data_IF_573626543193
#
_entry.id   IF_573626543193
#
_cell.length_a   1.000
_cell.length_b   1.000
_cell.length_c   1.000
_cell.angle_alpha   90.00
_cell.angle_beta   90.00
_cell.angle_gamma   90.00
#
_symmetry.space_group_name_H-M   'P 1'
#
loop_
_entity.id
_entity.type
_entity.pdbx_description
1 polymer ?
#
# COMPACT_ATOMS: atom_id res chain seq x y z
N UNK A 1 40.52 -27.33 20.90
CA UNK A 1 40.24 -26.11 19.91
C UNK A 1 38.64 -26.01 19.00
N UNK A 2 37.60 -26.08 19.41
CA UNK A 2 36.47 -25.93 18.78
C UNK A 2 35.42 -25.23 18.55
N UNK A 3 35.67 -23.66 19.20
CA UNK A 3 35.21 -22.53 19.22
C UNK A 3 35.48 -21.62 18.08
N UNK A 4 36.18 -21.78 16.88
CA UNK A 4 37.00 -20.75 16.17
C UNK A 4 36.01 -20.73 14.99
N UNK A 5 35.32 -21.37 14.40
CA UNK A 5 34.17 -22.24 13.16
C UNK A 5 33.23 -21.09 13.44
N UNK A 6 32.75 -20.96 14.63
CA UNK A 6 31.18 -20.74 14.87
C UNK A 6 31.39 -18.80 14.65
N UNK A 7 32.53 -18.21 14.69
CA UNK A 7 32.70 -16.21 14.82
C UNK A 7 32.74 -16.53 12.79
N UNK A 8 33.53 -17.62 12.43
CA UNK A 8 33.81 -17.29 10.94
C UNK A 8 32.51 -17.02 10.29
N UNK A 9 31.46 -18.40 10.35
CA UNK A 9 29.87 -18.50 9.92
C UNK A 9 28.83 -17.33 10.44
N UNK A 10 29.15 -16.92 11.48
CA UNK A 10 28.71 -15.59 12.10
C UNK A 10 29.27 -14.26 11.13
N UNK A 11 30.35 -14.13 10.58
CA UNK A 11 30.86 -13.26 10.31
C UNK A 11 30.47 -12.99 8.73
N UNK A 12 30.46 -14.63 7.76
CA UNK A 12 29.95 -14.62 6.93
C UNK A 12 28.76 -14.44 6.45
N UNK A 13 27.43 -14.68 7.46
CA UNK A 13 25.95 -14.09 7.66
C UNK A 13 26.01 -12.54 7.18
N UNK A 14 26.45 -11.72 8.52
CA UNK A 14 27.05 -10.23 8.68
C UNK A 14 26.98 -9.65 7.12
N UNK A 15 28.35 -10.42 6.70
CA UNK A 15 28.65 -9.65 5.03
C UNK A 15 27.68 -10.18 4.14
N UNK A 16 26.97 -11.46 4.50
CA UNK A 16 26.04 -11.64 2.52
C UNK A 16 25.08 -10.97 3.04
N UNK A 17 24.75 -11.16 4.23
CA UNK A 17 23.45 -9.89 4.86
C UNK A 17 23.50 -8.56 4.51
N UNK A 18 24.24 -7.94 4.78
CA UNK A 18 25.09 -6.49 4.58
C UNK A 18 25.08 -6.86 2.44
N UNK A 19 25.87 -7.00 2.41
CA UNK A 19 25.81 -7.39 0.96
C UNK A 19 24.28 -7.19 0.24
N UNK A 20 23.31 -8.00 0.37
CA UNK A 20 22.09 -8.30 0.06
C UNK A 20 21.46 -7.01 0.40
N UNK A 21 21.33 -6.83 1.04
CA UNK A 21 20.78 -5.39 1.77
C UNK A 21 21.09 -4.15 0.63
N UNK A 22 22.46 -4.17 0.43
CA UNK A 22 22.72 -2.98 -0.14
C UNK A 22 22.23 -3.07 -1.60
N UNK A 23 22.26 -4.03 -2.22
CA UNK A 23 21.90 -4.62 -3.60
C UNK A 23 20.28 -4.72 -3.77
N UNK A 24 19.58 -4.33 -3.11
CA UNK A 24 18.57 -4.21 -2.82
C UNK A 24 18.02 -2.39 -2.92
N UNK A 25 18.85 -1.59 -1.63
CA UNK A 25 18.59 -0.26 -1.94
C UNK A 25 18.76 0.28 -2.64
N UNK A 26 20.03 0.12 -3.57
CA UNK A 26 20.54 0.36 -4.87
C UNK A 26 19.56 0.42 -6.53
N UNK A 27 18.49 -0.87 -6.27
CA UNK A 27 18.09 -1.26 -7.16
C UNK A 27 16.77 -0.47 -7.33
N UNK A 28 16.05 -0.65 -6.20
CA UNK A 28 14.83 -0.16 -6.28
C UNK A 28 14.14 1.28 -6.58
N UNK A 29 15.24 2.14 -6.35
CA UNK A 29 15.18 3.72 -6.55
C UNK A 29 15.20 4.18 -7.82
N UNK A 30 15.62 3.08 -9.04
CA UNK A 30 15.52 3.12 -10.44
C UNK A 30 14.00 2.74 -11.37
N UNK A 31 13.55 1.63 -10.93
CA UNK A 31 12.70 1.91 -11.63
C UNK A 31 11.13 2.30 -11.28
N UNK A 32 11.04 3.44 -10.68
CA UNK A 32 9.82 3.85 -10.05
C UNK A 32 8.17 3.30 -9.90
N UNK A 33 8.92 1.80 -8.94
CA UNK A 33 8.55 0.83 -9.12
C UNK A 33 6.90 1.64 -7.90
N UNK A 34 5.37 1.30 -8.07
CA UNK A 34 4.32 1.63 -7.23
C UNK A 34 4.69 0.85 -5.96
N UNK A 35 4.81 1.47 -4.56
CA UNK A 35 4.89 0.95 -2.92
C UNK A 35 4.45 -0.05 -2.92
N UNK A 36 3.60 -0.60 -3.43
CA UNK A 36 2.91 -1.99 -3.13
C UNK A 36 3.65 -3.25 -3.88
N UNK A 37 3.96 -2.95 -4.91
CA UNK A 37 5.07 -4.14 -5.54
C UNK A 37 6.77 -4.15 -5.00
N UNK A 38 6.91 -3.19 -4.49
CA UNK A 38 7.81 -2.59 -3.61
C UNK A 38 7.72 -4.03 -1.85
N UNK A 39 6.63 -3.63 -1.49
CA UNK A 39 6.52 -4.08 -0.44
C UNK A 39 6.60 -5.94 -0.44
N UNK A 40 5.76 -6.22 -1.55
CA UNK A 40 5.57 -7.51 -1.91
C UNK A 40 7.09 -8.24 -2.24
N UNK A 41 8.33 -7.57 -3.07
CA UNK A 41 9.51 -8.25 -3.43
C UNK A 41 10.20 -8.02 -2.24
N UNK A 42 10.01 -6.88 -1.14
CA UNK A 42 10.96 -7.15 0.45
C UNK A 42 10.37 -8.06 0.93
N UNK A 43 8.83 -8.57 1.06
CA UNK A 43 8.34 -9.47 1.69
C UNK A 43 8.81 -11.00 1.30
N UNK A 44 8.86 -10.95 -0.18
CA UNK A 44 9.56 -11.93 -0.42
C UNK A 44 10.53 -12.88 -0.57
N UNK A 45 11.69 -11.67 -0.17
CA UNK A 45 12.78 -11.66 0.08
C UNK A 45 13.21 -12.11 1.56
N UNK A 46 12.76 -11.16 2.44
CA UNK A 46 12.52 -11.59 3.82
C UNK A 46 12.01 -12.75 4.42
N UNK A 47 11.02 -13.08 3.23
CA UNK A 47 10.72 -14.71 4.08
C UNK A 47 11.43 -15.31 2.67
N UNK A 48 12.24 -15.22 1.80
CA UNK A 48 12.85 -16.45 1.02
C UNK A 48 14.25 -16.25 1.51
N UNK A 49 14.67 -15.48 2.26
CA UNK A 49 16.22 -15.48 3.25
C UNK A 49 16.45 -16.50 4.33
N UNK A 50 15.68 -16.58 5.07
CA UNK A 50 15.59 -17.67 5.66
C UNK A 50 15.30 -19.03 5.24
N UNK A 51 15.00 -19.02 4.41
CA UNK A 51 14.41 -20.63 3.31
C UNK A 51 15.89 -20.70 2.84
N UNK A 52 16.60 -19.56 1.88
CA UNK A 52 17.71 -19.73 1.26
C UNK A 52 18.77 -20.48 2.39
N UNK A 53 18.93 -19.88 3.82
CA UNK A 53 19.57 -19.72 4.58
C UNK A 53 19.35 -21.58 6.00
N UNK A 54 18.31 -21.69 5.52
CA UNK A 54 17.88 -23.18 5.61
C UNK A 54 18.50 -24.52 4.74
N UNK A 55 18.22 -24.04 3.84
CA UNK A 55 19.19 -24.82 2.70
C UNK A 55 20.26 -25.04 2.46
N UNK A 56 21.17 -23.85 2.52
CA UNK A 56 22.03 -23.43 2.65
C UNK A 56 23.10 -24.03 3.83
N UNK A 57 22.36 -24.30 5.16
CA UNK A 57 22.63 -25.03 6.26
C UNK A 57 22.65 -26.05 6.18
N UNK A 58 21.83 -26.90 5.16
CA UNK A 58 21.37 -28.27 4.81
C UNK A 58 22.32 -28.69 4.16
N UNK A 59 22.98 -28.01 3.08
CA UNK A 59 23.79 -28.46 2.17
C UNK A 59 25.28 -28.19 2.75
N UNK A 60 25.84 -27.62 3.61
CA UNK A 60 27.05 -27.21 4.55
C UNK A 60 26.85 -27.60 5.21
N UNK A 61 25.70 -29.18 5.75
CA UNK A 61 26.14 -30.58 6.71
C UNK A 61 26.76 -31.16 6.36
N UNK A 62 26.52 -31.40 4.59
CA UNK A 62 27.35 -31.75 4.20
C UNK A 62 29.06 -31.94 3.29
N UNK A 63 29.94 -31.59 4.18
CA UNK A 63 31.15 -31.61 3.63
C UNK A 63 32.26 -32.96 3.97
N UNK A 64 31.46 -33.49 4.51
CA UNK A 64 32.40 -35.07 4.57
C UNK A 64 31.47 -36.33 4.28
N UNK A 65 31.96 -36.76 3.47
CA UNK A 65 31.97 -38.35 3.31
C UNK A 65 30.96 -39.11 2.55
N UNK A 66 31.34 -39.04 1.22
CA UNK A 66 31.10 -40.49 0.52
C UNK A 66 32.42 -40.73 0.97
N UNK A 67 32.62 -41.53 1.91
CA UNK A 67 33.06 -43.15 2.20
C UNK A 67 32.23 -43.78 2.05
N UNK A 68 32.91 -44.67 1.19
CA UNK A 68 32.32 -46.43 0.85
C UNK A 68 32.79 -47.33 2.03
N UNK A 69 31.27 -48.18 1.74
CA UNK A 69 31.26 -48.40 3.12
C UNK A 69 31.99 -49.67 3.45
N UNK A 70 32.71 -49.96 4.19
CA UNK A 70 32.63 -51.62 4.77
C UNK A 70 33.39 -51.00 6.77
N UNK A 71 33.08 -50.85 7.66
CA UNK A 71 32.03 -52.68 8.12
C UNK A 71 30.57 -51.63 9.19
N UNK A 72 29.78 -51.71 9.57
CA UNK A 72 29.06 -52.04 10.68
C UNK A 72 27.43 -52.85 10.40
N UNK A 73 27.95 -54.15 11.14
CA UNK A 73 26.06 -54.54 10.77
C UNK A 73 25.42 -54.13 12.19
N UNK A 74 24.42 -54.15 12.29
CA UNK A 74 22.83 -52.87 13.06
C UNK A 74 22.47 -53.33 14.44
N UNK A 75 23.04 -52.82 15.24
CA UNK A 75 22.67 -52.36 16.23
C UNK A 75 22.26 -50.89 17.08
N UNK A 76 21.32 -50.72 16.94
CA UNK A 76 21.11 -49.38 18.20
C UNK A 76 21.41 -48.25 17.95
N UNK A 77 20.74 -47.37 16.73
CA UNK A 77 19.88 -46.07 17.48
C UNK A 77 19.29 -45.60 16.36
N UNK A 78 17.97 -45.69 16.13
CA UNK A 78 17.52 -44.87 15.50
C UNK A 78 17.00 -43.94 16.33
N UNK A 79 18.22 -42.61 16.20
CA UNK A 79 17.83 -41.62 16.56
C UNK A 79 16.93 -40.80 15.28
N UNK A 80 16.08 -40.67 16.04
CA UNK A 80 14.44 -40.31 14.69
C UNK A 80 15.47 -38.70 14.30
N UNK A 81 15.51 -38.07 13.40
CA UNK A 81 16.47 -37.12 13.00
C UNK A 81 14.99 -35.90 13.30
N UNK A 82 14.61 -35.72 14.59
CA UNK A 82 13.79 -34.93 14.83
C UNK A 82 13.11 -33.74 13.56
N UNK A 83 12.63 -33.76 12.83
CA UNK A 83 12.00 -32.66 11.96
C UNK A 83 11.51 -31.68 12.77
N UNK A 84 11.52 -31.38 13.67
CA UNK A 84 10.63 -30.61 14.82
C UNK A 84 11.23 -29.06 14.64
N UNK A 85 12.40 -28.76 13.98
CA UNK A 85 12.78 -27.63 13.39
C UNK A 85 12.02 -27.08 11.88
N UNK A 86 11.53 -27.84 11.04
CA UNK A 86 10.35 -27.79 10.41
C UNK A 86 9.24 -27.37 10.46
N UNK A 87 9.05 -27.83 11.94
CA UNK A 87 7.75 -26.89 12.43
C UNK A 87 8.00 -25.53 12.59
N UNK A 88 8.67 -25.12 13.39
CA UNK A 88 9.40 -23.89 14.20
C UNK A 88 9.27 -22.88 12.85
N UNK A 89 9.97 -23.67 11.45
CA UNK A 89 9.44 -22.63 10.12
C UNK A 89 8.35 -22.62 9.99
N UNK A 90 7.52 -23.93 9.86
CA UNK A 90 5.89 -23.63 9.40
C UNK A 90 4.94 -22.39 10.37
N UNK A 91 5.45 -22.81 11.79
CA UNK A 91 5.09 -21.65 12.79
C UNK A 91 5.65 -20.31 12.24
N UNK A 92 6.86 -19.73 12.52
CA UNK A 92 6.98 -18.49 11.81
C UNK A 92 6.78 -17.68 10.53
N UNK A 93 6.60 -18.76 9.86
CA UNK A 93 5.77 -18.41 8.34
C UNK A 93 3.98 -18.17 8.52
N UNK A 94 3.30 -19.11 9.39
CA UNK A 94 2.24 -18.99 9.51
C UNK A 94 1.89 -17.59 10.19
N UNK A 95 2.81 -17.60 11.42
CA UNK A 95 2.61 -15.94 12.30
C UNK A 95 3.31 -14.86 11.45
N UNK A 96 4.08 -15.07 10.40
CA UNK A 96 4.60 -13.53 9.23
C UNK A 96 2.96 -13.75 8.60
N UNK A 97 2.31 -14.41 7.83
CA UNK A 97 1.50 -14.47 7.64
C UNK A 97 0.14 -13.98 7.67
N UNK A 98 -0.11 -14.27 8.89
CA UNK A 98 -0.81 -13.73 9.68
C UNK A 98 -0.95 -12.37 10.21
N UNK A 99 0.40 -12.45 11.05
CA UNK A 99 0.98 -10.76 11.15
C UNK A 99 0.74 -9.69 9.68
N UNK A 100 0.93 -10.39 8.48
CA UNK A 100 0.77 -9.01 7.16
C UNK A 100 -0.80 -9.17 6.89
N UNK A 101 -1.49 -10.16 6.79
CA UNK A 101 -2.89 -10.45 6.93
C UNK A 101 -3.76 -9.42 7.82
N UNK A 102 -3.13 -9.40 8.92
CA UNK A 102 -3.55 -8.41 10.12
C UNK A 102 -3.24 -7.60 10.40
N UNK A 103 -2.24 -7.14 9.66
CA UNK A 103 -1.65 -5.45 8.55
C UNK A 103 -2.44 -4.89 8.20
N UNK A 104 -3.28 -5.81 6.97
CA UNK A 104 -3.95 -5.83 6.22
C UNK A 104 -5.15 -5.21 6.30
N UNK A 105 -5.89 -6.22 7.22
CA UNK A 105 -7.24 -5.72 7.80
C UNK A 105 -6.93 -5.10 8.64
N UNK A 106 -6.47 -4.70 9.17
CA UNK A 106 -6.05 -3.38 10.82
C UNK A 106 -5.36 -2.22 10.81
N UNK A 107 -4.73 -2.33 9.55
CA UNK A 107 -4.51 -1.01 8.98
C UNK A 107 -5.44 0.20 8.86
N UNK A 108 -5.52 0.85 9.66
CA UNK A 108 -6.61 1.56 9.71
C UNK A 108 -6.59 2.28 8.42
N UNK A 109 -7.55 2.53 7.22
CA UNK A 109 -7.42 3.26 6.71
C UNK A 109 -7.33 4.64 7.22
N UNK A 110 -6.52 5.40 7.04
CA UNK A 110 -6.69 6.54 7.05
C UNK A 110 -7.84 6.95 6.13
N UNK A 111 -9.08 7.14 6.73
CA UNK A 111 -10.09 7.68 6.73
C UNK A 111 -9.09 9.21 6.65
N UNK A 112 -8.45 10.06 5.72
CA UNK A 112 -8.54 11.21 6.16
C UNK A 112 -9.31 11.52 6.52
N UNK A 113 -9.31 12.49 7.96
CA UNK A 113 -10.11 12.25 9.06
C UNK A 113 -11.42 12.43 8.22
N UNK A 114 -12.78 12.08 8.47
CA UNK A 114 -13.79 12.19 8.04
C UNK A 114 -14.27 14.06 8.78
N UNK A 115 -13.40 14.76 7.53
CA UNK A 115 -13.98 16.15 7.91
C UNK A 115 -15.18 16.93 7.46
N UNK A 116 -15.79 16.24 8.61
CA UNK A 116 -17.18 16.31 8.78
C UNK A 116 -17.39 17.63 7.79
N UNK A 117 -18.24 17.27 7.06
CA UNK A 117 -18.66 18.54 5.76
C UNK A 117 -19.05 19.40 6.73
N UNK A 118 -18.76 20.83 6.53
CA UNK A 118 -19.31 21.83 7.32
C UNK A 118 -20.56 21.93 6.95
N UNK A 119 -21.33 21.99 7.88
CA UNK A 119 -23.06 21.73 7.52
C UNK A 119 -23.45 23.14 6.85
N UNK A 120 -22.51 24.17 6.95
CA UNK A 120 -22.36 25.91 6.28
C UNK A 120 -22.04 25.33 4.95
N UNK A 121 -21.83 24.91 4.32
CA UNK A 121 -21.01 24.27 2.89
C UNK A 121 -21.83 24.27 1.87
N UNK A 122 -21.35 24.96 0.49
CA UNK A 122 -22.33 24.73 -0.76
C UNK A 122 -21.58 25.06 -2.14
N UNK A 123 -21.67 24.15 -2.84
CA UNK A 123 -21.27 24.42 -3.99
C UNK A 123 -21.97 24.95 -5.65
N UNK A 124 -22.35 26.12 -6.16
CA UNK A 124 -22.64 26.36 -7.04
C UNK A 124 -22.63 25.65 -8.28
N UNK A 125 -23.19 24.67 -9.17
CA UNK A 125 -22.86 24.05 -10.28
C UNK A 125 -22.88 25.09 -11.34
N UNK A 126 -22.19 24.70 -12.91
CA UNK A 126 -22.91 25.71 -13.41
C UNK A 126 -23.94 25.22 -14.42
N UNK A 127 -24.79 26.86 -14.33
CA UNK A 127 -25.85 26.88 -14.81
C UNK A 127 -26.34 26.16 -15.84
N UNK A 128 -27.14 25.86 -16.47
CA UNK A 128 -27.52 24.92 -17.74
C UNK A 128 -28.34 26.52 -18.61
N UNK A 129 -27.71 26.82 -19.72
CA UNK A 129 -28.47 27.86 -20.65
C UNK A 129 -29.13 26.91 -21.92
N UNK A 130 -30.48 27.40 -21.62
CA UNK A 130 -31.51 26.92 -22.19
C UNK A 130 -31.95 27.62 -23.99
N UNK A 131 -31.01 28.13 -23.96
CA UNK A 131 -30.68 29.61 -25.33
C UNK A 131 -30.54 28.84 -26.34
N UNK A 132 -30.62 28.65 -27.63
CA UNK A 132 -30.08 28.11 -28.69
C UNK A 132 -28.60 28.79 -28.66
N UNK A 133 -28.64 29.84 -28.49
CA UNK A 133 -27.44 30.98 -28.64
C UNK A 133 -26.34 30.60 -27.89
N UNK A 134 -25.26 30.14 -28.59
CA UNK A 134 -23.81 29.96 -27.68
C UNK A 134 -23.53 30.98 -26.89
N UNK A 135 -23.70 32.58 -27.76
CA UNK A 135 -23.35 33.57 -27.23
C UNK A 135 -24.21 34.15 -25.76
N UNK A 136 -24.91 33.31 -25.46
CA UNK A 136 -25.70 33.45 -24.00
C UNK A 136 -25.42 32.68 -22.87
N UNK A 137 -24.11 31.74 -23.44
CA UNK A 137 -23.46 31.11 -22.20
C UNK A 137 -22.72 31.23 -21.31
N UNK A 138 -22.06 32.83 -21.76
CA UNK A 138 -21.75 33.66 -20.74
C UNK A 138 -22.47 34.56 -19.80
N UNK A 139 -23.92 34.33 -20.45
CA UNK A 139 -24.84 35.11 -19.29
C UNK A 139 -24.91 33.94 -18.14
N UNK A 140 -24.89 32.77 -18.37
CA UNK A 140 -25.02 31.63 -17.54
C UNK A 140 -24.06 31.79 -16.52
N UNK A 141 -22.54 31.87 -16.72
CA UNK A 141 -21.44 31.85 -16.25
C UNK A 141 -21.37 33.58 -15.44
N UNK A 142 -22.00 34.68 -15.85
CA UNK A 142 -22.04 35.66 -15.19
C UNK A 142 -22.92 35.70 -14.41
N UNK A 143 -24.04 34.96 -14.31
CA UNK A 143 -24.93 34.70 -12.96
C UNK A 143 -24.68 33.60 -12.05
N UNK A 144 -23.37 33.06 -12.23
CA UNK A 144 -22.91 31.55 -11.47
C UNK A 144 -22.04 32.61 -10.98
N UNK A 145 -21.47 33.65 -11.33
CA UNK A 145 -20.60 34.29 -10.79
C UNK A 145 -20.55 35.10 -9.52
N UNK A 146 -21.64 35.97 -10.21
CA UNK A 146 -22.58 36.61 -9.41
C UNK A 146 -23.38 35.94 -8.15
N UNK A 147 -23.77 35.08 -8.27
CA UNK A 147 -24.37 34.29 -6.98
C UNK A 147 -23.12 33.41 -6.02
N UNK A 148 -22.25 33.05 -6.28
CA UNK A 148 -20.82 32.85 -5.87
C UNK A 148 -19.88 33.91 -5.16
N UNK A 149 -20.10 34.82 -5.81
CA UNK A 149 -19.30 36.58 -4.70
C UNK A 149 -20.49 36.81 -3.84
N UNK A 150 -21.55 36.78 -3.95
CA UNK A 150 -22.88 36.88 -2.81
C UNK A 150 -22.68 36.05 -1.85
N UNK A 151 -22.60 34.80 -2.07
CA UNK A 151 -22.32 33.59 -0.86
C UNK A 151 -21.25 33.25 -0.23
N UNK A 152 -20.03 33.92 -1.27
CA UNK A 152 -18.63 34.24 -0.68
C UNK A 152 -18.71 35.64 0.60
N UNK A 153 -19.77 36.46 0.75
CA UNK A 153 -20.10 37.43 2.01
C UNK A 153 -20.49 36.96 3.03
N UNK A 154 -21.25 35.63 3.36
CA UNK A 154 -21.74 35.39 3.96
C UNK A 154 -20.89 34.55 4.89
N UNK A 155 -20.55 35.00 6.42
CA UNK A 155 -19.82 34.77 7.64
C UNK A 155 -20.21 33.39 7.85
N UNK A 156 -18.81 32.39 8.09
CA UNK A 156 -18.99 30.91 8.51
C UNK A 156 -19.83 30.04 7.02
N UNK A 157 -19.73 30.71 5.95
CA UNK A 157 -20.31 29.70 4.84
C UNK A 157 -18.97 29.37 3.92
N UNK A 158 -18.95 28.07 4.04
CA UNK A 158 -17.72 27.63 2.79
C UNK A 158 -18.24 27.19 1.50
N UNK A 159 -18.05 27.99 0.68
CA UNK A 159 -18.20 28.24 -0.97
C UNK A 159 -16.82 27.53 -1.47
N UNK A 160 -17.15 26.58 -2.33
CA UNK A 160 -16.49 26.26 -3.80
C UNK A 160 -16.61 26.78 -4.74
N UNK A 161 -15.04 27.16 -4.88
CA UNK A 161 -14.61 27.52 -6.28
C UNK A 161 -15.15 27.28 -7.46
N UNK A 162 -15.80 28.62 -8.91
CA UNK A 162 -15.77 27.92 -9.74
C UNK A 162 -15.26 27.04 -10.33
N UNK A 163 -13.73 26.99 -10.47
CA UNK A 163 -13.12 25.96 -10.84
C UNK A 163 -12.59 24.64 -10.49
N UNK A 164 -13.55 24.36 -9.17
CA UNK A 164 -13.73 23.05 -8.87
C UNK A 164 -15.28 21.95 -9.32
N UNK A 165 -15.84 22.87 -9.58
CA UNK A 165 -16.92 22.58 -10.00
C UNK A 165 -17.52 22.84 -11.99
N UNK A 166 -16.63 23.08 -12.59
CA UNK A 166 -16.03 23.72 -13.78
C UNK A 166 -16.82 21.91 -14.78
N UNK A 167 -15.85 21.17 -13.71
CA UNK A 167 -16.16 19.88 -14.43
C UNK A 167 -17.80 19.10 -14.87
N UNK A 168 -18.20 19.57 -13.92
CA UNK A 168 -19.93 19.28 -13.55
C UNK A 168 -20.65 19.56 -14.97
N UNK A 169 -20.28 21.01 -15.37
CA UNK A 169 -20.69 21.21 -16.60
C UNK A 169 -21.81 20.41 -17.63
N UNK A 170 -21.62 19.22 -17.57
CA UNK A 170 -22.07 18.38 -18.59
C UNK A 170 -23.20 18.17 -18.54
N UNK A 171 -24.18 17.87 -18.81
CA UNK A 171 -25.73 17.58 -19.15
C UNK A 171 -26.16 16.19 -18.67
N UNK A 172 -25.33 15.51 -18.44
CA UNK A 172 -25.25 13.97 -18.10
C UNK A 172 -25.82 14.23 -16.07
N UNK A 173 -27.52 14.04 -16.73
CA UNK A 173 -27.82 13.71 -15.16
C UNK A 173 -27.31 13.13 -14.17
N UNK A 174 -26.24 13.43 -13.32
CA UNK A 174 -25.41 13.65 -12.25
C UNK A 174 -25.75 13.46 -10.88
N UNK A 175 -25.84 12.19 -9.93
CA UNK A 175 -26.47 12.08 -8.72
C UNK A 175 -25.74 13.65 -7.86
N UNK A 176 -26.14 14.10 -7.82
CA UNK A 176 -26.22 15.80 -6.96
C UNK A 176 -25.49 15.20 -5.30
N UNK A 177 -26.10 14.23 -4.81
CA UNK A 177 -25.20 13.60 -3.23
C UNK A 177 -23.59 13.23 -3.45
N UNK A 178 -23.83 12.73 -4.89
CA UNK A 178 -22.79 12.16 -5.47
C UNK A 178 -21.69 13.49 -5.00
N UNK A 179 -22.23 14.29 -5.79
CA UNK A 179 -21.25 15.88 -6.03
C UNK A 179 -20.82 16.28 -5.14
N UNK A 180 -21.79 16.52 -4.08
CA UNK A 180 -21.75 17.19 -2.74
C UNK A 180 -20.58 16.47 -1.79
N UNK A 181 -20.73 15.05 -2.13
CA UNK A 181 -19.94 14.19 -1.36
C UNK A 181 -18.26 14.29 -2.02
N UNK A 182 -17.99 14.38 -3.08
CA UNK A 182 -16.92 14.63 -3.98
C UNK A 182 -16.17 15.70 -3.45
N UNK A 183 -17.13 17.27 -3.67
CA UNK A 183 -16.87 18.21 -3.42
C UNK A 183 -16.47 18.95 -1.71
N UNK A 184 -17.05 17.68 -1.08
CA UNK A 184 -16.96 18.12 0.22
C UNK A 184 -18.02 19.00 1.05
N UNK A 185 -18.81 19.08 0.49
CA UNK A 185 -20.45 20.56 0.61
C UNK A 185 -21.64 19.83 0.91
N UNK A 186 -22.12 20.11 2.32
CA UNK A 186 -23.49 19.87 2.67
C UNK A 186 -24.80 20.63 1.86
N UNK A 187 -24.38 21.38 0.96
CA UNK A 187 -25.60 21.81 -0.01
C UNK A 187 -24.91 21.63 -1.48
N UNK A 188 -25.67 21.64 -2.70
CA UNK A 188 -25.52 21.97 -4.10
C UNK A 188 -26.52 22.59 -4.49
N UNK A 189 -26.30 23.84 -5.17
CA UNK A 189 -27.17 24.73 -6.17
C UNK A 189 -26.64 24.08 -7.62
N UNK A 190 -28.16 24.09 -8.04
CA UNK A 190 -28.13 23.38 -9.29
C UNK A 190 -29.31 24.77 -10.00
N UNK A 191 -29.51 25.09 -11.58
CA UNK A 191 -30.08 26.16 -11.96
C UNK A 191 -29.99 26.02 -13.33
N UNK A 192 -31.06 26.73 -14.51
CA UNK A 192 -30.88 27.00 -15.73
C UNK A 192 -31.41 28.08 -15.48
N UNK A 193 -31.03 29.25 -16.85
CA UNK A 193 -31.38 30.63 -17.08
C UNK A 193 -31.56 30.74 -18.53
#
# INVERSE_FOLDING_TARGET
LKRRNVYKVAVAYAVAGWALAQGIAQVFPVFDIPNWAVRLIVLAIVIGFPIALVIAWAFELTPEGIKRTEDVDPAVDSRAKSHAWIYVVIVAALLSISLFFLGRFTAPTKQNGATEVPAKSIAVLPFENLSEEKANAFFADGVQDEILTDLARVADLKVISRTSVVNYRSGIARNLREIGEQLGVAHVLEGSV
#
